data_IF_292820905827
#
_entry.id   IF_292820905827
#
_cell.length_a   1.000
_cell.length_b   1.000
_cell.length_c   1.000
_cell.angle_alpha   90.00
_cell.angle_beta   90.00
_cell.angle_gamma   90.00
#
_symmetry.space_group_name_H-M   'P 1'
#
loop_
_entity.id
_entity.type
_entity.pdbx_description
1 polymer ?
#
# COMPACT_ATOMS: atom_id res chain seq x y z
N UNK A 1 12.20 -20.03 -12.24
CA UNK A 1 12.16 -18.43 -11.89
C UNK A 1 11.32 -18.25 -11.01
N UNK A 2 11.72 -17.41 -9.62
CA UNK A 2 10.80 -16.92 -8.90
C UNK A 2 9.49 -15.39 -9.40
N UNK A 3 8.89 -16.04 -9.84
CA UNK A 3 7.80 -15.07 -10.11
C UNK A 3 7.42 -14.21 -8.97
N UNK A 4 7.82 -13.03 -8.46
CA UNK A 4 7.47 -12.35 -7.79
C UNK A 4 6.68 -11.51 -8.21
N UNK A 5 5.04 -12.30 -7.63
CA UNK A 5 3.99 -11.20 -7.89
C UNK A 5 4.19 -10.29 -7.87
N UNK A 6 4.31 -9.23 -8.98
CA UNK A 6 3.96 -7.93 -8.32
C UNK A 6 3.18 -6.91 -7.70
N UNK A 7 2.81 -7.13 -6.91
CA UNK A 7 1.43 -6.62 -6.48
C UNK A 7 0.77 -5.31 -7.09
N UNK A 8 -0.43 -5.18 -7.10
CA UNK A 8 -1.37 -4.14 -7.63
C UNK A 8 -2.02 -3.44 -7.10
N UNK A 9 -2.35 -2.17 -7.38
CA UNK A 9 -2.99 -1.45 -6.36
C UNK A 9 -4.14 -1.79 -6.14
N UNK A 10 -5.02 -2.25 -5.23
CA UNK A 10 -7.01 -2.08 -4.78
C UNK A 10 -7.74 -1.14 -5.38
N UNK A 11 -6.99 -0.22 -6.05
CA UNK A 11 -8.11 1.10 -6.47
C UNK A 11 -7.66 1.05 -8.05
N UNK A 12 -6.53 1.15 -8.31
CA UNK A 12 -6.13 1.45 -9.72
C UNK A 12 -5.69 0.56 -10.88
N UNK A 13 -5.33 -0.59 -10.10
CA UNK A 13 -4.86 -2.13 -10.91
C UNK A 13 -3.19 -1.47 -11.57
N UNK A 14 -2.70 -0.11 -11.11
CA UNK A 14 -1.76 0.00 -11.20
C UNK A 14 -0.32 -1.08 -10.14
N UNK A 15 0.78 -1.32 -10.90
CA UNK A 15 2.11 -1.67 -10.51
C UNK A 15 2.31 -1.07 -8.68
N UNK A 16 2.32 -1.60 -7.40
CA UNK A 16 2.45 -0.82 -6.24
C UNK A 16 4.18 -0.98 -6.29
N UNK A 17 4.61 -0.18 -6.20
CA UNK A 17 5.97 0.47 -5.52
C UNK A 17 6.35 -0.32 -4.25
N UNK A 18 7.99 -0.56 -4.55
CA UNK A 18 7.93 -0.95 -2.76
C UNK A 18 8.30 -0.15 -1.75
N UNK A 19 7.61 0.26 -1.99
CA UNK A 19 7.26 1.92 -0.79
C UNK A 19 6.06 2.04 -1.07
N UNK A 20 5.25 1.59 -1.45
CA UNK A 20 3.33 2.12 -1.70
C UNK A 20 3.08 1.82 -0.57
N UNK A 21 1.99 2.43 -0.16
CA UNK A 21 1.26 2.59 0.94
C UNK A 21 0.37 1.51 1.39
N UNK A 22 0.50 1.07 2.41
CA UNK A 22 -0.51 -0.54 2.41
C UNK A 22 -1.78 0.09 3.94
N UNK A 23 -2.80 -0.63 3.86
CA UNK A 23 -3.98 0.03 4.48
C UNK A 23 -4.60 -1.61 5.31
N UNK A 24 -4.74 -1.91 6.62
CA UNK A 24 -5.19 -3.21 7.12
C UNK A 24 -6.73 -2.62 7.39
N UNK A 25 -7.85 -3.19 6.45
CA UNK A 25 -9.35 -3.43 6.92
C UNK A 25 -9.88 -4.51 7.12
N UNK A 26 -10.10 -4.64 8.06
CA UNK A 26 -10.64 -5.76 8.90
C UNK A 26 -9.86 -6.56 8.83
N UNK A 27 -9.87 -7.80 7.95
CA UNK A 27 -8.90 -9.25 8.02
C UNK A 27 -7.93 -8.88 7.06
N UNK A 28 -8.54 -7.49 5.67
CA UNK A 28 -7.45 -7.59 4.72
C UNK A 28 -6.01 -6.59 4.22
N UNK A 29 -5.38 -6.96 4.42
CA UNK A 29 -3.90 -5.69 3.64
C UNK A 29 -4.44 -5.82 2.40
N UNK A 30 -4.42 -4.12 1.98
CA UNK A 30 -5.04 -3.67 0.88
C UNK A 30 -3.37 -2.94 0.95
N UNK A 31 -2.57 -2.56 -0.47
CA UNK A 31 -1.73 -2.49 -1.27
C UNK A 31 -1.92 -1.46 -2.91
N UNK A 32 -1.21 0.08 -2.34
CA UNK A 32 -1.90 0.67 -3.02
C UNK A 32 -0.73 1.61 -3.89
N UNK A 33 -0.41 1.84 -4.94
CA UNK A 33 0.35 2.76 -5.79
C UNK A 33 1.03 3.59 -5.38
N UNK A 34 0.22 4.78 -4.42
CA UNK A 34 0.35 5.99 -4.20
C UNK A 34 -0.57 6.09 -2.78
N UNK A 35 -0.10 7.47 -2.20
CA UNK A 35 -1.21 7.95 -0.90
C UNK A 35 -2.47 8.32 -1.10
N UNK A 36 -2.50 9.07 -2.82
CA UNK A 36 -3.88 9.12 -3.14
C UNK A 36 -4.88 7.85 -3.36
N UNK A 37 -4.80 7.16 -3.72
CA UNK A 37 -5.04 6.00 -3.81
C UNK A 37 -5.70 5.09 -2.51
N UNK A 38 -4.73 5.09 -1.55
CA UNK A 38 -4.93 4.88 0.32
C UNK A 38 -6.47 6.37 0.44
N UNK A 39 -6.11 7.61 0.08
CA UNK A 39 -7.15 8.55 0.68
C UNK A 39 -8.53 8.24 -0.18
N UNK A 40 -8.50 8.17 -1.37
CA UNK A 40 -9.53 7.35 -2.32
C UNK A 40 -10.16 6.47 -1.82
N UNK A 41 -9.72 5.27 -1.51
CA UNK A 41 -9.59 3.82 -1.11
C UNK A 41 -10.84 4.34 0.08
N UNK A 42 -9.89 5.17 1.21
CA UNK A 42 -10.75 5.26 2.86
C UNK A 42 -11.63 6.20 2.47
N UNK A 43 -12.13 7.51 1.83
CA UNK A 43 -13.16 8.13 1.31
C UNK A 43 -14.27 7.42 1.54
N UNK A 44 -13.93 6.07 0.58
CA UNK A 44 -15.16 5.49 -0.58
C UNK A 44 -15.50 4.21 0.37
N UNK A 45 -14.54 3.85 1.32
CA UNK A 45 -14.63 2.50 2.14
C UNK A 45 -15.10 2.32 3.69
N UNK A 46 -14.55 3.94 4.08
CA UNK A 46 -14.36 4.16 5.36
C UNK A 46 -13.00 4.53 6.05
N UNK A 47 -12.73 5.05 7.21
CA UNK A 47 -11.20 4.74 8.27
C UNK A 47 -10.77 3.29 8.38
N UNK A 48 -9.69 2.71 7.41
CA UNK A 48 -9.02 1.91 8.01
C UNK A 48 -7.72 2.13 8.58
N UNK A 49 -7.21 1.33 9.50
CA UNK A 49 -6.03 1.46 9.74
C UNK A 49 -4.79 1.48 9.09
N UNK A 50 -4.15 2.42 9.10
CA UNK A 50 -2.19 2.66 8.43
C UNK A 50 -1.85 1.34 9.03
N UNK A 51 -1.03 0.38 8.35
CA UNK A 51 -0.27 -0.69 8.61
C UNK A 51 1.35 0.59 8.05
N UNK A 52 2.11 0.62 9.08
CA UNK A 52 3.30 1.10 9.29
C UNK A 52 4.17 0.53 9.18
N UNK A 53 4.12 -0.30 8.14
CA UNK A 53 5.75 -0.60 7.67
C UNK A 53 6.76 -0.10 8.08
N UNK A 54 7.38 -0.69 9.17
CA UNK A 54 8.78 0.45 9.74
C UNK A 54 9.78 0.12 8.76
N UNK A 55 10.02 1.11 8.21
CA UNK A 55 11.02 1.81 7.02
C UNK A 55 12.44 1.01 7.72
N UNK A 56 12.93 0.67 6.39
CA UNK A 56 14.63 0.69 6.71
C UNK A 56 15.13 2.23 6.50
N UNK A 57 15.09 2.89 7.63
CA UNK A 57 16.18 4.61 7.35
C UNK A 57 17.68 3.67 6.89
N UNK A 58 17.64 4.48 5.71
CA UNK A 58 19.00 4.41 4.90
C UNK A 58 19.31 6.35 5.45
N UNK A 59 20.41 6.07 6.12
CA UNK A 59 20.84 7.51 6.78
C UNK A 59 21.24 8.20 5.45
N UNK A 60 21.27 9.17 5.72
CA UNK A 60 22.27 10.48 5.44
C UNK A 60 23.60 10.45 5.28
N UNK A 61 24.22 10.14 4.60
CA UNK A 61 25.68 10.29 4.16
C UNK A 61 26.19 12.26 3.27
#
# INVERSE_FOLDING_TARGET
MSEARELACDLCSLPVPPHGPHLKFGNRELAFCCEGCRGIWQMLNGEGTPVNDKGKKYDEQ
#
